data_IF_123617129777
#
_entry.id   IF_123617129777
#
_cell.length_a   1.000
_cell.length_b   1.000
_cell.length_c   1.000
_cell.angle_alpha   90.00
_cell.angle_beta   90.00
_cell.angle_gamma   90.00
#
_symmetry.space_group_name_H-M   'P 1'
#
loop_
_entity.id
_entity.type
_entity.pdbx_description
1 polymer ?
#
# COMPACT_ATOMS: atom_id res chain seq x y z
N UNK A 1 45.41 -18.73 73.01
CA UNK A 1 44.86 -19.88 72.35
C UNK A 1 43.42 -18.74 71.90
N UNK A 2 42.58 -19.28 70.89
CA UNK A 2 41.85 -18.29 70.48
C UNK A 2 41.55 -16.76 69.89
N UNK A 3 41.69 -15.83 69.12
CA UNK A 3 41.43 -15.99 67.47
C UNK A 3 39.56 -15.55 67.34
N UNK A 4 40.19 -13.95 67.98
CA UNK A 4 39.03 -13.18 67.11
C UNK A 4 38.30 -13.55 65.84
N UNK A 5 37.06 -13.83 65.60
CA UNK A 5 36.54 -13.54 64.58
C UNK A 5 35.00 -12.94 64.41
N UNK A 6 34.55 -12.22 63.36
CA UNK A 6 32.80 -12.38 63.40
C UNK A 6 31.72 -11.15 63.70
N UNK A 7 31.37 -10.98 62.92
CA UNK A 7 31.13 -10.00 61.69
C UNK A 7 29.84 -9.06 62.05
N UNK A 8 30.14 -7.77 60.97
CA UNK A 8 29.16 -6.77 61.12
C UNK A 8 28.10 -6.89 60.24
N UNK A 9 27.21 -6.87 60.74
CA UNK A 9 25.34 -6.66 60.25
C UNK A 9 25.72 -5.61 58.69
N UNK A 10 25.06 -5.72 57.33
CA UNK A 10 25.03 -4.74 56.88
C UNK A 10 23.36 -5.71 56.11
N UNK A 11 22.27 -4.93 56.68
CA UNK A 11 21.17 -5.15 56.02
C UNK A 11 20.62 -3.95 55.10
N UNK A 12 20.39 -4.59 54.00
CA UNK A 12 19.62 -4.26 52.77
C UNK A 12 18.89 -3.49 52.36
N UNK A 13 18.96 -1.90 51.76
CA UNK A 13 18.19 -1.33 51.23
C UNK A 13 18.00 -1.64 49.94
N UNK A 14 16.82 -2.05 49.68
CA UNK A 14 15.97 -2.55 48.08
C UNK A 14 15.55 -1.24 47.12
N UNK A 15 16.25 -0.65 46.23
CA UNK A 15 16.05 0.28 45.52
C UNK A 15 15.45 -0.46 44.29
N UNK A 16 14.36 -0.21 43.24
CA UNK A 16 13.65 -0.75 42.28
C UNK A 16 14.69 0.12 40.91
N UNK A 17 15.91 -1.32 40.56
CA UNK A 17 15.80 -0.45 39.36
C UNK A 17 15.10 -0.75 38.00
N UNK A 18 14.80 0.06 37.43
CA UNK A 18 14.20 0.44 36.27
C UNK A 18 15.19 -0.33 35.07
N UNK A 19 15.20 -1.38 34.46
CA UNK A 19 16.03 -2.09 33.64
C UNK A 19 15.59 -1.34 32.48
N UNK A 20 17.00 -0.60 31.80
CA UNK A 20 16.95 -0.38 30.77
C UNK A 20 17.16 -1.38 29.10
N UNK A 21 16.22 -1.64 28.52
CA UNK A 21 15.83 -2.68 27.61
C UNK A 21 17.50 -1.95 26.35
N UNK A 22 18.81 -2.28 26.08
CA UNK A 22 19.21 -2.18 25.26
C UNK A 22 18.97 -3.21 24.51
N UNK A 23 18.28 -3.28 23.58
CA UNK A 23 18.12 -3.84 21.94
C UNK A 23 19.47 -3.85 21.43
N UNK A 24 20.38 -5.09 21.76
CA UNK A 24 21.81 -5.36 20.89
C UNK A 24 21.25 -5.97 20.19
N UNK A 25 21.08 -6.04 18.68
CA UNK A 25 20.67 -6.92 17.60
C UNK A 25 22.39 -7.93 17.61
N UNK A 26 22.26 -8.81 17.65
CA UNK A 26 23.28 -9.76 17.82
C UNK A 26 23.83 -10.04 16.12
N UNK A 27 24.19 -9.13 15.57
CA UNK A 27 25.18 -9.16 14.46
C UNK A 27 26.19 -10.54 14.21
N UNK A 28 25.60 -11.71 13.87
CA UNK A 28 26.10 -12.66 13.57
C UNK A 28 26.67 -12.46 12.06
N UNK A 29 27.99 -12.02 11.63
CA UNK A 29 28.58 -11.23 10.33
C UNK A 29 29.37 -12.96 10.13
N UNK A 30 28.05 -13.45 9.44
CA UNK A 30 28.60 -14.89 8.51
C UNK A 30 28.59 -14.06 7.25
N UNK A 31 29.68 -14.30 6.30
CA UNK A 31 29.85 -14.40 4.98
C UNK A 31 28.41 -14.97 3.69
N UNK A 32 27.79 -13.60 3.75
CA UNK A 32 26.82 -14.33 2.99
C UNK A 32 26.83 -13.53 1.24
N UNK A 33 27.07 -14.16 0.20
CA UNK A 33 26.78 -13.75 -1.01
C UNK A 33 25.82 -12.34 -1.39
N UNK A 34 25.62 -12.07 -2.58
CA UNK A 34 24.95 -10.35 -3.05
C UNK A 34 23.64 -9.95 -2.14
N UNK A 35 22.77 -11.27 -1.97
CA UNK A 35 21.69 -11.49 -1.34
C UNK A 35 22.21 -10.92 0.34
N UNK A 36 22.24 -11.19 1.02
CA UNK A 36 22.50 -10.76 2.81
C UNK A 36 22.42 -9.13 2.93
N UNK A 37 23.35 -8.61 1.73
CA UNK A 37 23.23 -7.06 1.97
C UNK A 37 21.87 -6.67 1.49
N UNK A 38 21.33 -7.25 0.74
CA UNK A 38 20.02 -6.84 0.38
C UNK A 38 19.04 -6.57 1.65
N UNK A 39 19.04 -8.01 1.84
CA UNK A 39 17.93 -8.44 3.30
C UNK A 39 18.08 -7.86 4.54
N UNK A 40 19.17 -6.55 5.04
CA UNK A 40 19.39 -6.33 5.85
C UNK A 40 18.85 -4.73 5.28
N UNK A 41 19.41 -4.83 3.95
CA UNK A 41 18.23 -2.89 3.77
C UNK A 41 16.53 -3.19 3.52
N UNK A 42 16.15 -4.28 3.47
CA UNK A 42 14.70 -4.89 3.24
C UNK A 42 14.01 -4.66 4.41
N UNK A 43 14.97 -5.36 5.39
CA UNK A 43 14.65 -5.01 6.93
C UNK A 43 14.53 -3.79 7.53
N UNK A 44 14.95 -2.92 6.90
CA UNK A 44 14.93 -1.37 7.18
C UNK A 44 13.36 -1.07 6.68
N UNK A 45 13.12 -0.83 5.67
CA UNK A 45 12.13 -0.74 4.64
C UNK A 45 10.60 -0.98 5.87
N UNK A 46 10.46 -1.80 6.86
CA UNK A 46 9.22 -2.57 7.11
C UNK A 46 8.19 -1.59 8.06
N UNK A 47 7.01 -1.66 7.79
CA UNK A 47 6.48 -1.28 8.59
C UNK A 47 5.71 -2.10 9.95
N UNK A 48 5.25 -1.26 10.84
CA UNK A 48 4.49 -1.85 11.83
C UNK A 48 3.22 -2.48 11.19
N UNK A 49 2.52 -3.74 10.97
CA UNK A 49 1.46 -4.09 10.69
C UNK A 49 -0.16 -3.57 11.97
N UNK A 50 -0.76 -3.18 10.81
CA UNK A 50 -1.86 -3.14 11.61
C UNK A 50 -3.03 -4.13 11.46
N UNK A 51 -2.89 -3.82 12.89
CA UNK A 51 -3.65 -5.25 14.19
C UNK A 51 -4.96 -5.13 13.73
N UNK A 52 -5.33 -4.29 13.12
CA UNK A 52 -7.22 -3.68 12.66
C UNK A 52 -7.93 -4.69 12.42
N UNK A 53 -7.59 -5.70 11.48
CA UNK A 53 -7.89 -7.07 11.08
C UNK A 53 -7.50 -7.79 12.01
N UNK A 54 -6.12 -8.46 12.57
CA UNK A 54 -5.86 -9.59 13.37
C UNK A 54 -6.67 -9.89 14.56
N UNK A 55 -7.29 -8.12 15.26
CA UNK A 55 -8.36 -8.28 16.66
C UNK A 55 -9.43 -8.97 16.19
N UNK A 56 -9.64 -9.32 15.05
CA UNK A 56 -11.25 -10.16 14.74
C UNK A 56 -10.99 -11.01 14.17
N UNK A 57 -11.11 -12.46 15.27
CA UNK A 57 -10.85 -13.63 14.57
C UNK A 57 -11.88 -13.53 13.67
N UNK A 58 -12.16 -13.59 12.42
CA UNK A 58 -13.11 -13.97 11.18
C UNK A 58 -12.68 -14.63 10.51
N UNK A 59 -13.73 -15.73 10.10
CA UNK A 59 -13.34 -16.27 9.81
C UNK A 59 -14.18 -15.93 7.86
N UNK A 60 -12.77 -15.99 7.05
CA UNK A 60 -12.84 -15.60 6.05
C UNK A 60 -14.17 -16.01 5.29
N UNK A 61 -14.54 -17.13 5.14
CA UNK A 61 -15.16 -18.13 4.91
C UNK A 61 -16.96 -17.89 4.86
N UNK A 62 -16.99 -16.73 5.91
CA UNK A 62 -18.41 -16.24 6.40
C UNK A 62 -18.32 -15.13 5.67
N UNK A 63 -17.38 -14.55 5.06
CA UNK A 63 -17.54 -13.02 3.76
C UNK A 63 -17.68 -13.33 2.43
N UNK A 64 -18.56 -11.90 2.20
CA UNK A 64 -18.62 -12.63 0.55
C UNK A 64 -17.34 -11.65 -0.01
N UNK A 65 -16.44 -12.28 -0.28
CA UNK A 65 -15.59 -11.72 -1.46
C UNK A 65 -14.26 -11.81 -0.27
N UNK A 66 -13.59 -10.52 -0.60
CA UNK A 66 -11.71 -10.61 0.01
C UNK A 66 -10.93 -8.81 0.77
N UNK A 67 -10.66 -8.89 1.75
CA UNK A 67 -10.42 -7.81 1.88
C UNK A 67 -8.66 -7.41 0.90
N UNK A 68 -8.52 -8.44 0.30
CA UNK A 68 -7.26 -8.62 -0.19
C UNK A 68 -7.64 -8.25 -1.70
N UNK A 69 -7.06 -7.69 -2.37
CA UNK A 69 -6.94 -7.75 -4.16
C UNK A 69 -6.51 -9.13 -4.72
N UNK A 70 -5.69 -9.97 -4.09
CA UNK A 70 -5.12 -11.70 -4.15
C UNK A 70 -4.88 -11.75 -2.82
N UNK A 71 -5.71 -12.93 -2.56
CA UNK A 71 -5.05 -13.75 -1.54
C UNK A 71 -3.87 -14.44 -1.52
N UNK A 72 -3.56 -14.78 -2.45
CA UNK A 72 -2.21 -15.29 -2.37
C UNK A 72 -0.97 -14.54 -2.32
N UNK A 73 0.06 -14.76 -1.64
CA UNK A 73 1.23 -14.21 -1.90
C UNK A 73 1.88 -14.29 -3.25
N UNK A 74 2.37 -13.09 -4.05
CA UNK A 74 2.72 -13.13 -5.69
C UNK A 74 4.28 -12.55 -5.47
N UNK A 75 4.80 -13.35 -6.38
CA UNK A 75 6.29 -13.01 -6.25
C UNK A 75 6.31 -11.32 -7.19
N UNK A 76 7.38 -10.18 -6.24
CA UNK A 76 7.42 -9.03 -7.20
C UNK A 76 8.42 -8.30 -6.79
N UNK A 77 9.32 -7.38 -7.50
CA UNK A 77 10.45 -6.42 -6.97
C UNK A 77 9.95 -5.67 -6.54
N UNK A 78 10.95 -5.35 -5.32
CA UNK A 78 10.60 -4.14 -4.57
C UNK A 78 12.12 -3.04 -5.17
N UNK A 79 11.82 -2.11 -5.16
CA UNK A 79 12.61 -0.79 -5.21
C UNK A 79 12.75 0.01 -4.00
N UNK A 80 13.70 0.28 -4.00
CA UNK A 80 13.91 2.05 -3.24
C UNK A 80 14.76 3.11 -3.84
N UNK A 81 14.08 4.15 -4.21
CA UNK A 81 13.97 5.19 -5.58
C UNK A 81 13.82 4.37 -6.74
N UNK A 82 15.08 4.09 -7.10
CA UNK A 82 14.93 3.89 -8.77
C UNK A 82 16.11 2.38 -8.72
N UNK A 83 16.59 2.46 -6.98
CA UNK A 83 17.28 1.05 -6.98
C UNK A 83 16.45 -0.16 -6.95
N UNK A 84 16.68 -1.10 -7.52
CA UNK A 84 16.13 -2.69 -7.09
C UNK A 84 16.86 -3.44 -6.35
N UNK A 85 16.42 -4.08 -5.06
CA UNK A 85 16.80 -4.39 -3.94
C UNK A 85 16.98 -5.53 -4.26
N UNK A 86 15.50 -6.52 -4.69
CA UNK A 86 15.37 -7.69 -4.69
C UNK A 86 13.97 -8.63 -5.18
N UNK A 87 13.67 -9.70 -5.04
CA UNK A 87 12.85 -10.49 -4.89
C UNK A 87 12.09 -10.21 -3.43
N UNK A 88 10.80 -10.05 -3.62
CA UNK A 88 9.80 -10.29 -2.34
C UNK A 88 9.12 -10.99 -2.73
N UNK A 89 7.71 -12.01 -1.69
CA UNK A 89 6.24 -12.08 -1.97
C UNK A 89 5.73 -10.87 -1.29
N UNK A 90 4.38 -10.45 -1.88
CA UNK A 90 3.63 -9.23 -1.40
C UNK A 90 1.84 -9.86 -1.59
N UNK A 91 0.96 -9.75 -0.81
CA UNK A 91 -0.49 -8.92 -0.91
C UNK A 91 -0.36 -8.01 -0.58
N UNK A 92 -1.62 -7.00 -1.37
CA UNK A 92 -1.86 -6.35 -1.32
C UNK A 92 -3.71 -6.02 -0.19
N UNK A 93 -3.53 -5.83 0.98
CA UNK A 93 -5.02 -5.78 1.86
C UNK A 93 -5.50 -4.08 1.46
N UNK A 94 -6.61 -4.38 0.19
CA UNK A 94 -6.80 -3.10 0.09
C UNK A 94 -8.07 -2.70 0.86
N UNK A 95 -8.24 -3.37 1.90
CA UNK A 95 -9.32 -2.94 3.29
C UNK A 95 -8.31 -1.69 4.00
N UNK A 96 -6.82 -2.50 4.42
CA UNK A 96 -6.42 -1.49 5.52
C UNK A 96 -5.11 -0.53 4.71
N UNK A 97 -5.16 -0.40 3.24
CA UNK A 97 -4.31 0.14 2.55
C UNK A 97 -3.04 -0.26 2.90
N UNK A 98 -2.27 -1.98 2.92
CA UNK A 98 -1.35 -2.25 3.36
C UNK A 98 -0.70 -3.26 2.25
N UNK A 99 0.51 -2.81 2.05
CA UNK A 99 1.42 -4.39 1.20
C UNK A 99 1.38 -4.74 1.93
N UNK A 100 1.33 -6.34 2.23
CA UNK A 100 1.75 -7.18 3.68
C UNK A 100 2.85 -8.00 2.38
N UNK A 101 3.85 -8.32 3.25
CA UNK A 101 5.19 -9.25 2.75
C UNK A 101 5.47 -10.12 3.27
N UNK A 102 6.20 -11.42 2.39
CA UNK A 102 7.40 -11.99 3.15
C UNK A 102 8.54 -12.32 1.92
N UNK A 103 9.84 -13.02 2.78
CA UNK A 103 11.26 -12.60 2.31
C UNK A 103 11.02 -13.93 1.44
N UNK A 104 10.18 -15.01 2.00
CA UNK A 104 10.08 -16.65 1.16
C UNK A 104 8.77 -16.65 1.42
N UNK A 105 8.47 -17.60 0.21
CA UNK A 105 6.96 -17.79 0.34
C UNK A 105 6.70 -19.29 0.84
N UNK A 106 6.86 -19.13 2.25
CA UNK A 106 6.83 -20.35 2.99
C UNK A 106 5.84 -19.94 4.08
N UNK A 107 5.04 -20.88 4.77
CA UNK A 107 4.10 -20.84 5.93
C UNK A 107 4.88 -20.25 7.35
N UNK A 108 5.81 -20.45 7.56
CA UNK A 108 6.58 -20.39 8.89
C UNK A 108 6.78 -19.30 9.37
N UNK A 109 7.31 -18.46 7.79
CA UNK A 109 7.85 -16.70 7.68
C UNK A 109 6.32 -16.22 8.44
N UNK A 110 6.58 -15.23 9.35
CA UNK A 110 5.67 -14.27 9.85
C UNK A 110 5.72 -13.24 8.61
N UNK A 111 4.52 -12.52 8.22
CA UNK A 111 4.17 -11.43 7.82
C UNK A 111 4.73 -10.11 8.43
N UNK A 112 5.22 -9.63 6.97
CA UNK A 112 5.33 -7.98 7.65
C UNK A 112 4.70 -6.89 6.95
N UNK A 113 4.71 -5.77 7.13
CA UNK A 113 3.88 -4.47 6.18
C UNK A 113 5.30 -3.76 5.46
N UNK A 114 5.05 -3.25 4.75
CA UNK A 114 5.99 -2.76 3.47
C UNK A 114 5.45 -1.38 4.51
N UNK A 115 6.93 -0.60 4.67
CA UNK A 115 6.38 0.78 5.18
C UNK A 115 5.74 1.91 4.31
N UNK A 116 5.50 2.85 4.89
CA UNK A 116 4.67 3.71 4.33
C UNK A 116 5.16 4.63 3.62
N UNK A 117 6.71 4.80 2.99
CA UNK A 117 7.64 5.92 2.41
C UNK A 117 7.32 5.84 0.49
N UNK A 118 7.66 7.12 0.34
CA UNK A 118 7.10 8.00 -1.10
C UNK A 118 8.44 6.96 -1.92
N UNK A 119 9.42 6.59 -0.92
CA UNK A 119 10.92 6.14 -1.94
C UNK A 119 10.20 4.16 -2.31
N UNK A 120 9.67 4.24 -1.20
CA UNK A 120 9.12 2.41 -1.22
C UNK A 120 8.23 2.54 -2.73
N UNK A 121 8.95 1.55 -3.64
CA UNK A 121 7.97 0.82 -4.80
C UNK A 121 8.04 -0.53 -5.00
N UNK A 122 6.84 -0.93 -5.34
CA UNK A 122 6.83 -2.57 -6.39
C UNK A 122 6.55 -2.73 -7.33
N UNK A 123 6.44 -3.75 -8.05
CA UNK A 123 5.73 -4.44 -9.53
C UNK A 123 4.47 -4.73 -9.16
N UNK A 124 3.19 -3.82 -9.26
CA UNK A 124 1.66 -4.74 -9.22
C UNK A 124 1.37 -5.18 -10.49
N UNK A 125 1.60 -6.32 -11.39
CA UNK A 125 0.91 -6.64 -12.43
C UNK A 125 2.19 -6.01 -13.90
N UNK A 126 3.64 -5.49 -13.26
CA UNK A 126 4.47 -5.10 -14.15
C UNK A 126 4.38 -3.83 -14.02
N UNK A 127 3.50 -3.25 -12.86
CA UNK A 127 3.30 -1.89 -12.61
C UNK A 127 4.16 -0.88 -12.11
N UNK A 128 4.72 -0.05 -11.69
CA UNK A 128 5.33 0.59 -10.28
C UNK A 128 4.49 0.84 -9.55
N UNK A 129 4.28 0.31 -8.25
CA UNK A 129 3.20 0.90 -6.97
C UNK A 129 3.84 1.56 -5.98
N UNK A 130 3.41 2.78 -5.74
CA UNK A 130 4.02 3.79 -4.53
C UNK A 130 3.18 3.99 -3.48
N UNK A 131 3.78 4.41 -2.83
CA UNK A 131 2.91 5.39 -1.70
C UNK A 131 2.93 6.67 -2.31
N UNK A 132 1.78 7.53 -1.98
CA UNK A 132 1.39 8.79 -2.61
C UNK A 132 0.05 9.54 -1.76
N UNK A 133 1.16 11.05 -1.76
CA UNK A 133 -0.08 11.73 -1.01
C UNK A 133 -0.93 12.15 -2.52
N UNK A 134 -2.64 12.00 -1.99
CA UNK A 134 -3.37 12.14 -3.24
C UNK A 134 -4.61 13.51 -2.56
N UNK A 135 -5.59 13.94 -3.70
CA UNK A 135 -6.80 14.44 -3.59
C UNK A 135 -7.86 13.80 -4.00
N UNK A 136 -9.12 12.86 -3.14
CA UNK A 136 -10.35 12.35 -3.64
C UNK A 136 -11.14 13.67 -4.01
N UNK A 137 -12.19 13.00 -4.78
CA UNK A 137 -13.15 13.79 -5.98
C UNK A 137 -13.85 14.66 -4.41
N UNK A 138 -13.61 15.00 -3.24
CA UNK A 138 -14.67 15.33 -2.65
C UNK A 138 -13.61 17.13 -1.77
N UNK A 139 -11.83 16.68 -2.59
CA UNK A 139 -11.19 17.64 -1.82
C UNK A 139 -10.44 17.14 -0.71
N UNK A 140 -10.59 15.59 -0.74
CA UNK A 140 -9.78 15.71 0.98
C UNK A 140 -8.41 14.87 0.54
N UNK A 141 -7.54 15.69 0.95
CA UNK A 141 -6.18 15.06 1.17
C UNK A 141 -5.64 13.52 1.85
N UNK A 142 -5.40 12.22 1.21
CA UNK A 142 -5.24 11.19 1.44
C UNK A 142 -4.05 11.11 1.42
N UNK A 143 -3.69 9.21 2.34
CA UNK A 143 -2.47 9.07 1.33
C UNK A 143 -2.74 7.61 1.28
N UNK A 144 -2.16 6.81 0.43
CA UNK A 144 -2.32 5.28 -0.37
C UNK A 144 -1.18 5.10 -0.92
N UNK A 145 -1.43 3.91 -1.59
CA UNK A 145 -0.54 3.21 -2.59
C UNK A 145 -1.40 3.35 -3.71
N UNK A 146 -0.62 3.87 -4.84
CA UNK A 146 -1.03 4.19 -6.11
C UNK A 146 -0.42 3.54 -7.30
N UNK A 147 -0.75 3.08 -8.14
CA UNK A 147 0.05 1.82 -9.58
C UNK A 147 -0.22 3.03 -10.69
N UNK A 148 0.95 3.24 -11.37
CA UNK A 148 1.13 4.06 -12.46
C UNK A 148 0.37 3.13 -13.66
N UNK A 149 -0.50 4.04 -14.40
CA UNK A 149 -0.57 3.51 -15.86
C UNK A 149 -0.23 4.08 -16.57
N UNK A 150 0.85 5.42 -16.27
CA UNK A 150 1.89 5.93 -17.71
C UNK A 150 2.96 6.25 -16.73
N UNK A 151 4.28 5.63 -17.33
CA UNK A 151 5.57 6.15 -16.74
C UNK A 151 6.06 7.59 -17.36
N UNK A 152 5.71 8.35 -18.35
CA UNK A 152 6.56 9.46 -18.59
C UNK A 152 5.11 10.51 -19.61
N UNK A 153 5.88 11.69 -19.60
CA UNK A 153 4.78 12.65 -20.23
C UNK A 153 4.78 13.64 -18.83
N UNK A 154 3.92 14.76 -19.08
CA UNK A 154 3.63 15.94 -18.64
C UNK A 154 1.96 15.71 -17.82
N UNK A 155 1.94 14.80 -18.25
CA UNK A 155 0.29 13.98 -17.29
C UNK A 155 0.70 12.70 -16.52
N UNK A 156 0.87 12.08 -15.99
CA UNK A 156 0.77 10.92 -15.40
C UNK A 156 -0.69 10.16 -14.50
N UNK A 157 -1.00 9.29 -15.21
CA UNK A 157 -2.49 8.52 -14.72
C UNK A 157 -1.79 7.42 -13.79
N UNK A 158 -2.17 7.74 -12.51
CA UNK A 158 -2.47 6.68 -11.43
C UNK A 158 -4.02 5.96 -11.35
N UNK A 159 -4.26 4.56 -11.13
CA UNK A 159 -4.94 3.67 -10.54
C UNK A 159 -4.46 3.64 -9.20
N UNK A 160 -6.02 3.02 -8.54
CA UNK A 160 -5.78 2.82 -6.64
C UNK A 160 -6.76 1.67 -7.11
N UNK A 161 -6.59 0.73 -6.11
CA UNK A 161 -7.95 -0.04 -5.59
C UNK A 161 -7.78 0.08 -3.86
N UNK A 162 -8.85 -0.40 -3.99
CA UNK A 162 -9.64 -0.31 -2.34
C UNK A 162 -10.62 -1.30 -2.11
N UNK A 163 -11.20 -1.60 -0.98
CA UNK A 163 -12.24 -2.55 -0.33
C UNK A 163 -13.07 -1.96 0.38
N UNK A 164 -14.22 -1.81 0.71
CA UNK A 164 -15.26 -1.15 1.87
C UNK A 164 -15.57 -2.41 2.32
N UNK A 165 -15.77 -2.86 3.44
CA UNK A 165 -15.93 -3.50 4.50
C UNK A 165 -17.72 -2.92 4.36
N UNK A 166 -19.05 -3.71 4.15
CA UNK A 166 -19.96 -3.82 4.74
C UNK A 166 -20.97 -4.92 5.38
N UNK A 167 -21.25 -4.41 6.92
CA UNK A 167 -21.49 -5.71 7.86
C UNK A 167 -23.10 -5.63 7.22
N UNK A 168 -23.04 -7.39 7.58
CA UNK A 168 -24.27 -7.96 7.14
C UNK A 168 -25.76 -7.70 8.28
N UNK A 169 -26.49 -8.23 7.82
CA UNK A 169 -27.65 -8.45 8.73
C UNK A 169 -28.07 -9.75 9.31
N UNK A 170 -27.89 -10.35 10.24
CA UNK A 170 -28.87 -11.56 10.71
C UNK A 170 -30.12 -11.56 10.02
N UNK A 171 -30.48 -13.32 10.19
CA UNK A 171 -31.81 -12.92 9.97
C UNK A 171 -33.00 -13.05 11.31
N UNK A 172 -33.68 -12.21 11.02
CA UNK A 172 -35.03 -11.63 11.96
C UNK A 172 -36.16 -12.84 12.46
N UNK A 173 -36.26 -13.53 11.38
CA UNK A 173 -37.01 -15.14 11.86
C UNK A 173 -36.24 -15.94 10.67
N UNK A 174 -37.89 -17.00 10.81
CA UNK A 174 -37.09 -18.24 9.71
C UNK A 174 -37.99 -17.88 8.20
N UNK A 175 -38.13 -16.76 7.83
CA UNK A 175 -38.70 -16.19 6.70
C UNK A 175 -38.02 -15.13 5.96
N UNK A 176 -37.05 -14.70 6.78
CA UNK A 176 -36.22 -13.42 6.07
C UNK A 176 -34.72 -14.07 6.54
N UNK A 177 -34.18 -14.39 5.23
CA UNK A 177 -32.62 -14.63 5.29
C UNK A 177 -31.63 -13.51 5.63
N UNK A 178 -30.87 -14.29 6.07
CA UNK A 178 -29.24 -13.36 6.37
C UNK A 178 -29.07 -12.58 5.24
N UNK A 179 -28.41 -11.28 5.73
CA UNK A 179 -27.51 -11.03 4.69
C UNK A 179 -26.16 -10.69 5.07
N UNK A 180 -25.10 -11.62 4.28
CA UNK A 180 -24.25 -11.83 4.50
C UNK A 180 -23.44 -10.71 4.35
N UNK A 181 -22.35 -10.47 5.65
CA UNK A 181 -21.01 -9.20 5.48
C UNK A 181 -20.05 -9.53 4.28
N UNK A 182 -19.84 -8.31 3.61
CA UNK A 182 -19.27 -8.39 2.21
C UNK A 182 -17.87 -7.74 1.71
N UNK A 183 -17.30 -8.02 1.43
CA UNK A 183 -15.96 -6.88 0.79
C UNK A 183 -16.58 -6.10 -0.63
N UNK A 184 -16.37 -5.13 -0.40
CA UNK A 184 -16.96 -4.83 -2.46
C UNK A 184 -15.21 -3.91 -2.97
N UNK A 185 -14.83 -4.12 -3.74
CA UNK A 185 -13.77 -3.70 -4.53
C UNK A 185 -14.05 -2.70 -5.34
N UNK A 186 -13.39 -1.16 -5.01
CA UNK A 186 -13.55 -0.23 -5.79
C UNK A 186 -11.83 0.39 -6.65
N UNK A 187 -11.95 0.84 -7.99
CA UNK A 187 -11.41 1.63 -8.53
C UNK A 187 -11.32 2.88 -8.90
N UNK A 188 -10.33 3.68 -8.19
CA UNK A 188 -10.00 5.06 -8.62
C UNK A 188 -8.50 5.48 -9.47
N UNK A 189 -9.02 6.21 -9.89
CA UNK A 189 -7.85 7.10 -10.85
C UNK A 189 -7.45 8.51 -10.49
N UNK A 190 -6.50 8.60 -10.94
CA UNK A 190 -5.68 10.08 -10.58
C UNK A 190 -4.89 10.34 -11.29
N UNK A 191 -4.54 11.78 -11.76
CA UNK A 191 -3.62 12.51 -12.66
C UNK A 191 -2.88 13.34 -11.77
N UNK A 192 -2.06 13.07 -11.95
CA UNK A 192 -1.03 14.42 -11.90
C UNK A 192 -0.75 15.16 -12.91
N UNK A 193 -0.44 16.47 -13.35
CA UNK A 193 0.14 17.25 -14.14
C UNK A 193 1.06 18.10 -13.89
N UNK A 194 2.12 18.35 -14.77
CA UNK A 194 3.29 19.45 -14.36
C UNK A 194 2.28 20.26 -14.21
N UNK A 195 3.36 21.22 -13.34
CA UNK A 195 2.88 22.44 -12.86
C UNK A 195 2.01 22.87 -11.57
N UNK A 196 1.23 21.58 -11.36
CA UNK A 196 0.10 22.00 -10.06
C UNK A 196 0.70 21.18 -9.07
N UNK A 197 2.02 20.08 -8.86
CA UNK A 197 2.22 19.07 -7.79
C UNK A 197 1.38 18.48 -6.32
N UNK A 198 0.54 18.21 -7.21
CA UNK A 198 -0.48 17.35 -6.88
C UNK A 198 -0.93 16.40 -7.65
N UNK A 199 -2.12 15.33 -7.00
CA UNK A 199 -2.42 14.40 -7.40
C UNK A 199 -3.74 13.82 -7.13
N UNK A 200 -4.81 14.67 -8.08
CA UNK A 200 -6.50 14.44 -7.76
C UNK A 200 -6.85 13.33 -8.81
N UNK A 201 -8.24 13.07 -8.29
CA UNK A 201 -8.98 11.97 -8.51
C UNK A 201 -9.47 12.67 -9.62
N UNK A 202 -9.83 11.38 -10.57
CA UNK A 202 -10.62 11.56 -11.71
C UNK A 202 -11.59 10.97 -11.76
N UNK A 203 -13.08 12.01 -11.92
CA UNK A 203 -14.70 10.97 -11.92
C UNK A 203 -14.45 10.65 -13.21
N UNK A 204 -14.65 9.71 -13.09
CA UNK A 204 -14.93 8.48 -15.13
C UNK A 204 -16.08 9.36 -15.75
N UNK A 205 -15.87 10.28 -15.92
CA UNK A 205 -17.02 11.44 -17.10
C UNK A 205 -16.00 12.48 -17.95
N UNK A 206 -16.34 12.11 -19.17
CA UNK A 206 -15.57 12.45 -20.01
C UNK A 206 -15.32 14.41 -19.75
N UNK A 207 -16.36 15.22 -19.88
CA UNK A 207 -16.44 16.41 -18.90
C UNK A 207 -15.82 16.39 -17.99
N UNK A 208 -15.84 15.95 -17.17
CA UNK A 208 -15.02 16.10 -15.58
C UNK A 208 -13.82 16.06 -15.75
N UNK A 209 -12.93 15.18 -16.74
CA UNK A 209 -11.76 14.99 -16.68
C UNK A 209 -11.60 16.55 -17.61
N UNK A 210 -12.32 17.15 -18.73
CA UNK A 210 -12.17 17.66 -19.73
C UNK A 210 -11.77 19.12 -18.76
N UNK A 211 -12.76 19.16 -17.77
CA UNK A 211 -12.57 20.34 -16.95
C UNK A 211 -11.31 20.49 -15.90
N UNK A 212 -10.96 19.54 -15.72
CA UNK A 212 -8.97 19.54 -15.28
C UNK A 212 -8.10 19.96 -16.19
N UNK A 213 -8.48 20.55 -16.98
CA UNK A 213 -7.49 20.85 -18.03
C UNK A 213 -7.40 22.28 -18.24
N UNK A 214 -6.24 22.55 -19.58
CA UNK A 214 -6.18 24.57 -19.88
C UNK A 214 -7.60 24.19 -20.31
N UNK A 215 -7.45 25.32 -21.61
CA UNK A 215 -8.33 25.76 -22.66
C UNK A 215 -8.05 24.99 -23.67
N UNK A 216 -6.67 25.58 -24.29
CA UNK A 216 -6.12 24.17 -25.09
C UNK A 216 -5.73 23.21 -24.87
N UNK A 217 -5.82 22.51 -24.13
CA UNK A 217 -5.72 21.16 -24.08
C UNK A 217 -7.31 20.19 -23.77
N UNK A 218 -8.00 21.06 -23.41
CA UNK A 218 -9.78 20.57 -23.25
C UNK A 218 -9.99 20.65 -24.66
N UNK A 219 -9.73 21.95 -25.04
CA UNK A 219 -10.67 21.59 -26.65
C UNK A 219 -10.18 20.57 -27.67
N UNK A 220 -8.52 20.70 -27.47
CA UNK A 220 -8.16 18.97 -28.40
C UNK A 220 -8.12 17.71 -27.75
N UNK A 221 -8.50 17.23 -26.48
CA UNK A 221 -8.64 16.33 -25.80
C UNK A 221 -10.26 16.20 -26.29
N UNK A 222 -10.57 16.91 -26.49
CA UNK A 222 -12.31 16.74 -26.30
C UNK A 222 -12.69 16.48 -27.67
N UNK A 223 -11.94 16.97 -28.88
CA UNK A 223 -12.31 16.30 -30.70
C UNK A 223 -11.63 15.13 -30.42
N UNK A 224 -10.48 14.78 -29.94
CA UNK A 224 -10.29 12.92 -30.25
C UNK A 224 -10.43 12.30 -29.47
N UNK A 225 -11.63 12.53 -28.03
CA UNK A 225 -12.31 11.32 -27.45
C UNK A 225 -13.22 11.64 -28.57
N UNK A 226 -14.18 12.31 -29.03
CA UNK A 226 -15.29 12.41 -30.02
C UNK A 226 -15.03 11.90 -31.37
N UNK A 227 -13.94 11.64 -31.99
CA UNK A 227 -13.62 10.92 -33.09
C UNK A 227 -13.58 9.90 -32.93
N UNK A 228 -12.52 9.30 -32.00
CA UNK A 228 -12.05 7.72 -31.63
C UNK A 228 -13.41 7.47 -30.45
N UNK A 229 -14.59 7.71 -30.05
CA UNK A 229 -15.39 7.37 -29.52
C UNK A 229 -15.25 6.77 -27.95
N UNK A 230 -14.14 7.59 -27.54
CA UNK A 230 -13.74 6.54 -26.61
C UNK A 230 -14.52 7.51 -24.98
N UNK A 231 -14.54 6.08 -24.33
CA UNK A 231 -15.53 6.46 -23.18
C UNK A 231 -14.18 6.31 -22.13
N UNK A 232 -13.53 7.25 -21.47
CA UNK A 232 -13.15 6.90 -19.76
C UNK A 232 -13.41 6.22 -19.17
N UNK A 233 -14.55 5.58 -18.97
CA UNK A 233 -14.72 4.59 -18.05
C UNK A 233 -14.19 3.40 -18.12
N UNK A 234 -13.59 2.83 -19.02
CA UNK A 234 -12.94 1.89 -19.67
C UNK A 234 -11.35 2.31 -19.41
N UNK A 235 -10.43 1.43 -18.70
CA UNK A 235 -9.23 1.43 -18.62
C UNK A 235 -8.47 2.36 -19.53
N UNK A 236 -8.44 1.32 -20.60
CA UNK A 236 -7.85 1.54 -21.72
C UNK A 236 -8.17 2.99 -22.81
N UNK A 237 -9.18 3.19 -22.79
CA UNK A 237 -9.69 4.43 -23.68
C UNK A 237 -9.39 5.65 -22.75
N UNK A 238 -9.02 5.56 -21.15
CA UNK A 238 -8.80 6.62 -20.15
C UNK A 238 -7.08 6.59 -20.79
N UNK A 239 -6.23 5.67 -20.54
CA UNK A 239 -4.89 5.53 -20.84
C UNK A 239 -4.27 6.06 -22.45
N UNK A 240 -5.17 5.82 -23.16
CA UNK A 240 -5.29 6.34 -24.47
C UNK A 240 -5.56 8.16 -24.77
N UNK A 241 -6.74 8.47 -23.86
CA UNK A 241 -6.69 9.91 -23.30
C UNK A 241 -5.74 10.76 -23.08
N UNK A 242 -4.54 9.63 -21.71
CA UNK A 242 -3.58 11.12 -20.87
C UNK A 242 -2.63 10.20 -21.95
N UNK A 243 -2.12 9.26 -23.06
CA UNK A 243 -1.40 9.58 -23.77
C UNK A 243 -1.50 10.69 -25.22
N UNK A 244 -2.25 10.63 -25.73
CA UNK A 244 -2.67 12.06 -26.57
C UNK A 244 -2.07 13.20 -25.82
N UNK A 245 -2.86 13.54 -24.44
CA UNK A 245 -2.12 14.51 -23.76
C UNK A 245 -0.74 14.91 -23.51
N UNK A 246 -0.12 13.60 -23.45
CA UNK A 246 1.34 13.80 -23.20
C UNK A 246 2.14 13.76 -24.84
N UNK A 247 1.43 13.71 -26.01
CA UNK A 247 1.73 13.97 -27.29
C UNK A 247 1.76 15.29 -27.60
N UNK A 248 0.79 16.63 -27.31
CA UNK A 248 0.80 17.82 -27.19
C UNK A 248 1.82 18.76 -26.57
N UNK A 249 2.31 19.75 -27.25
CA UNK A 249 3.04 20.19 -27.31
C UNK A 249 2.57 21.30 -25.73
N UNK A 250 3.07 21.95 -24.83
CA UNK A 250 2.75 22.72 -23.62
C UNK A 250 2.18 23.92 -24.34
#
# INVERSE_FOLDING_TARGET
MKKSLFVALFGMMIIPAAGQYTGQVQSNMSSGGANAGSTAQIQGLLGPITDAFEKRTFNLDDFKGSPYTNNEFQKTALFYEEEKLGPIFYRYNALNQEIEIKMENNENEGIRALGRDKKIAILLDGKKTSFKTFIDKDGKTLNGYLTALTLEGNTRLYKRHYVKYTEGKKAENSFVQAVPSKFTHYTEYYLEMEGKNRVDEIELKNKKLLNMLSSESRSNLQAFLKENKLNIKKEYDLIQAVRFLNEQPL
#
